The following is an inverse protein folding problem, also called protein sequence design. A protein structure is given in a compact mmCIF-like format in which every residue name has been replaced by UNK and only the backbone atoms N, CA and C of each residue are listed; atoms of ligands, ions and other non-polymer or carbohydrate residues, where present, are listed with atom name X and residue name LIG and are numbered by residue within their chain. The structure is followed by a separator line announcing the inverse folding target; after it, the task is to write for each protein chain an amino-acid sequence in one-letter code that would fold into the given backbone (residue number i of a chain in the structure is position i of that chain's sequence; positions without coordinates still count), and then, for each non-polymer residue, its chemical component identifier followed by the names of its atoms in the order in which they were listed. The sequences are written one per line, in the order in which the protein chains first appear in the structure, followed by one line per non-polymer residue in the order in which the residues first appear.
data_IF_822196957206
#
_entry.id   IF_822196957206
#
_cell.length_a   1.000
_cell.length_b   1.000
_cell.length_c   1.000
_cell.angle_alpha   90.00
_cell.angle_beta   90.00
_cell.angle_gamma   90.00
#
_symmetry.space_group_name_H-M   'P 1'
#
loop_
_entity.id
_entity.type
_entity.pdbx_description
1 polymer ?
#
# COMPACT_ATOMS: atom_id res chain seq x y z
N UNK A 1 -19.14 23.18 -4.55
CA UNK A 1 -18.13 22.86 -5.33
C UNK A 1 -18.21 21.67 -5.70
N UNK A 2 -18.19 21.30 -6.92
CA UNK A 2 -18.77 19.92 -7.93
C UNK A 2 -17.90 18.72 -6.87
N UNK A 3 -18.62 17.84 -6.69
CA UNK A 3 -18.19 16.61 -5.56
C UNK A 3 -17.08 16.07 -6.64
N UNK A 4 -15.59 15.82 -5.78
CA UNK A 4 -14.50 15.05 -6.17
C UNK A 4 -14.67 13.94 -6.68
N UNK A 5 -14.19 13.54 -7.99
CA UNK A 5 -14.66 12.35 -8.41
C UNK A 5 -13.06 11.34 -7.74
N UNK A 6 -13.22 10.62 -7.34
CA UNK A 6 -11.91 9.40 -6.95
C UNK A 6 -11.16 8.83 -8.06
N UNK A 7 -10.13 9.14 -8.25
CA UNK A 7 -9.61 8.10 -8.64
C UNK A 7 -9.41 7.05 -9.00
N UNK A 8 -9.43 6.50 -10.08
CA UNK A 8 -9.27 4.74 -10.46
C UNK A 8 -8.14 4.45 -10.64
N UNK A 9 -7.09 4.99 -10.42
CA UNK A 9 -5.54 4.70 -10.78
C UNK A 9 -4.67 4.69 -9.46
N UNK A 10 -5.53 5.38 -8.54
CA UNK A 10 -4.95 5.67 -6.95
C UNK A 10 -5.45 4.61 -5.82
N UNK A 11 -4.44 4.64 -5.31
CA UNK A 11 -4.24 3.30 -4.51
C UNK A 11 -3.46 4.10 -3.15
N UNK A 12 -4.58 4.40 -1.94
CA UNK A 12 -3.99 4.90 -0.95
C UNK A 12 -3.37 3.55 0.09
N UNK A 13 -2.20 3.93 0.52
CA UNK A 13 -1.57 2.84 1.45
C UNK A 13 -1.70 2.92 2.68
N UNK A 14 -2.48 2.82 3.53
CA UNK A 14 -2.25 2.80 5.04
C UNK A 14 -1.23 1.58 5.60
N UNK A 15 -0.57 1.68 5.84
CA UNK A 15 0.78 0.73 6.67
C UNK A 15 1.55 1.01 7.65
N UNK A 16 2.28 0.42 8.15
CA UNK A 16 3.43 0.52 9.51
C UNK A 16 4.12 0.96 8.54
N UNK A 17 5.60 1.80 9.35
CA UNK A 17 6.57 2.91 8.53
C UNK A 17 7.51 2.29 9.85
N UNK A 18 7.46 1.40 10.43
CA UNK A 18 8.97 0.17 11.10
C UNK A 18 9.74 -0.12 10.21
N UNK A 19 11.33 -0.27 10.33
CA UNK A 19 12.02 -1.28 9.58
C UNK A 19 11.67 -2.06 9.16
N UNK A 20 11.54 -3.68 10.02
CA UNK A 20 10.58 -4.44 10.10
C UNK A 20 9.42 -4.76 9.29
N UNK A 21 8.62 -3.54 9.16
CA UNK A 21 7.44 -3.22 8.09
C UNK A 21 8.14 -3.30 6.53
N UNK A 22 9.09 -2.57 6.71
CA UNK A 22 9.88 -1.83 5.20
C UNK A 22 10.08 -3.21 3.61
N UNK A 23 10.12 -4.38 3.87
CA UNK A 23 10.26 -5.17 2.84
C UNK A 23 8.72 -5.26 1.98
N UNK A 24 7.91 -5.58 3.55
CA UNK A 24 6.53 -5.77 2.82
C UNK A 24 5.92 -4.09 2.26
N UNK A 25 6.15 -2.95 2.71
CA UNK A 25 5.43 -1.73 2.39
C UNK A 25 6.19 -1.86 0.62
N UNK A 26 7.25 -1.81 0.32
CA UNK A 26 8.34 -2.02 -0.59
C UNK A 26 7.51 -3.10 -1.68
N UNK A 27 7.28 -3.94 -1.25
CA UNK A 27 6.44 -5.68 -1.93
C UNK A 27 5.30 -4.62 -2.21
N UNK A 28 4.12 -3.98 -1.33
CA UNK A 28 3.05 -3.79 -2.08
C UNK A 28 3.17 -2.29 -3.15
N UNK A 29 4.30 -1.26 -2.95
CA UNK A 29 4.38 -0.31 -3.60
C UNK A 29 4.90 -0.86 -5.02
N UNK A 30 5.39 -2.01 -5.37
CA UNK A 30 5.69 -2.81 -6.56
C UNK A 30 5.00 -2.95 -7.00
N UNK A 31 3.85 -4.07 -6.04
CA UNK A 31 2.64 -4.64 -6.74
C UNK A 31 1.43 -3.15 -7.26
N UNK A 32 1.47 -2.34 -6.72
CA UNK A 32 0.55 -1.34 -7.44
C UNK A 32 1.26 -0.81 -8.85
N UNK A 33 2.55 -0.17 -8.59
CA UNK A 33 3.25 -0.05 -9.54
C UNK A 33 3.39 -1.03 -11.06
N UNK A 34 3.66 -2.24 -11.12
CA UNK A 34 3.49 -3.23 -12.04
C UNK A 34 2.06 -3.63 -12.14
N UNK A 35 0.94 -3.29 -11.71
CA UNK A 35 -0.20 -3.29 -12.32
C UNK A 35 -1.11 -2.09 -12.53
N UNK A 36 -0.04 -1.00 -12.91
CA UNK A 36 -0.36 0.03 -13.50
C UNK A 36 -1.41 1.15 -12.69
N UNK A 37 -1.00 1.04 -11.26
CA UNK A 37 -1.51 1.75 -10.89
C UNK A 37 -0.80 2.82 -9.84
N UNK A 38 -1.29 3.55 -8.68
CA UNK A 38 -0.12 4.92 -8.35
C UNK A 38 -0.55 4.64 -6.67
N UNK A 39 0.66 4.21 -6.60
CA UNK A 39 0.78 4.31 -4.87
C UNK A 39 0.34 5.89 -4.13
N UNK A 40 -0.59 5.80 -3.22
CA UNK A 40 -0.35 6.94 -2.58
C UNK A 40 -0.54 6.93 -1.33
N UNK A 41 0.78 7.41 -0.50
CA UNK A 41 0.50 7.08 1.11
C UNK A 41 1.23 8.76 1.43
N UNK A 42 1.18 8.36 2.69
CA UNK A 42 1.29 9.78 3.79
C UNK A 42 3.12 9.86 3.48
N UNK A 43 3.83 9.15 3.18
CA UNK A 43 5.07 9.58 2.65
C UNK A 43 5.72 10.27 1.55
N UNK A 44 4.22 10.78 0.56
CA UNK A 44 4.65 11.53 -0.42
C UNK A 44 4.91 13.26 0.02
N UNK A 45 3.97 13.38 1.12
CA UNK A 45 4.08 14.71 1.36
C UNK A 45 4.70 15.53 2.94
N UNK A 46 5.99 15.78 2.72
CA UNK A 46 6.53 16.35 3.64
C UNK A 46 6.01 17.93 3.42
N UNK A 47 5.48 18.18 3.54
CA UNK A 47 4.67 19.91 3.77
C UNK A 47 4.94 19.83 5.07
N UNK A 48 5.44 20.76 5.66
CA UNK A 48 5.39 21.40 7.33
C UNK A 48 4.79 22.58 7.32
N UNK A 49 3.62 23.05 5.98
CA UNK A 49 2.42 23.46 6.27
C UNK A 49 0.85 22.80 6.51
N UNK A 50 1.04 21.43 6.55
CA UNK A 50 -0.10 21.11 6.55
C UNK A 50 -0.11 19.95 7.91
N UNK A 51 -0.96 19.70 8.43
CA UNK A 51 -1.51 18.57 9.59
C UNK A 51 -1.02 17.85 8.69
N UNK A 52 -0.95 16.92 9.76
CA UNK A 52 -0.82 14.80 9.01
C UNK A 52 -2.33 14.34 8.42
N UNK A 53 -2.87 14.92 9.35
CA UNK A 53 -4.47 14.05 9.50
C UNK A 53 -5.28 14.63 8.16
N UNK A 54 -5.06 16.06 7.89
CA UNK A 54 -5.55 16.89 6.95
C UNK A 54 -4.81 16.12 5.73
N UNK A 55 -3.43 15.87 5.28
CA UNK A 55 -2.84 14.64 4.33
C UNK A 55 -4.09 13.30 4.27
N UNK A 56 -4.00 12.87 5.44
CA UNK A 56 -4.87 11.32 5.15
C UNK A 56 -6.10 12.10 4.55
N UNK A 57 -6.62 13.01 4.75
CA UNK A 57 -8.54 12.93 4.56
C UNK A 57 -7.68 13.24 2.91
N UNK A 58 -7.36 14.09 2.48
CA UNK A 58 -6.64 14.41 0.96
C UNK A 58 -6.94 13.38 0.34
N UNK A 59 -5.64 12.42 0.89
CA UNK A 59 -5.37 11.10 0.27
C UNK A 59 -6.96 10.09 -0.17
N UNK A 60 -7.37 9.97 1.55
CA UNK A 60 -8.82 9.51 1.10
C UNK A 60 -9.78 9.73 0.64
N UNK A 61 -10.05 11.41 0.17
CA UNK A 61 -10.90 11.79 -0.48
C UNK A 61 -10.72 11.45 -2.10
N UNK A 62 -9.15 11.66 -2.32
CA UNK A 62 -8.84 11.26 -4.17
C UNK A 62 -8.95 9.72 -4.17
N UNK A 63 -8.74 9.14 -3.18
CA UNK A 63 -7.99 7.64 -3.90
C UNK A 63 -9.66 6.53 -3.89
N UNK A 64 -9.76 5.62 -5.24
CA UNK A 64 -10.36 4.86 -5.29
C UNK A 64 -10.81 3.28 -4.42
N UNK A 65 -9.29 2.97 -4.08
CA UNK A 65 -8.44 2.42 -3.89
C UNK A 65 -7.95 2.12 -2.47
N UNK A 66 -8.32 1.24 -1.33
CA UNK A 66 -7.15 1.75 0.15
C UNK A 66 -6.64 0.06 0.33
N UNK A 67 -5.57 0.36 0.54
CA UNK A 67 -5.09 -1.44 1.02
C UNK A 67 -4.56 -0.64 2.41
N UNK A 68 -5.00 -1.29 3.73
CA UNK A 68 -4.71 -1.09 5.26
C UNK A 68 -4.55 -2.15 5.97
N UNK A 69 -2.89 -2.00 6.32
CA UNK A 69 -2.55 -3.43 6.92
C UNK A 69 -2.64 -2.74 8.52
N UNK A 70 -2.95 -3.69 9.14
CA UNK A 70 -3.57 -3.73 10.79
C UNK A 70 -2.13 -4.63 11.63
N UNK A 71 -1.56 -4.45 10.64
CA UNK A 71 -0.30 -5.76 11.80
C UNK A 71 0.72 -4.99 12.71
N UNK A 72 0.90 -3.79 12.84
CA UNK A 72 1.68 -3.11 13.80
C UNK A 72 0.17 -2.60 15.00
N UNK A 73 -0.05 -3.75 15.91
CA UNK A 73 -0.63 -3.19 17.08
C UNK A 73 -0.33 -3.46 18.84
N UNK A 74 1.25 -4.05 18.64
CA UNK A 74 2.05 -4.12 19.81
C UNK A 74 2.48 -3.02 20.56
N UNK A 75 3.10 -3.24 21.85
CA UNK A 75 3.10 -2.10 22.50
C UNK A 75 4.45 -1.64 22.29
N UNK A 76 4.55 -0.18 21.86
CA UNK A 76 5.98 0.39 21.26
C UNK A 76 6.81 0.18 22.61
N UNK A 77 8.36 0.32 22.89
CA UNK A 77 9.24 -0.30 23.56
C UNK A 77 9.26 1.28 24.62
N UNK A 78 9.02 2.19 23.71
CA UNK A 78 9.14 3.63 24.97
C UNK A 78 8.46 3.99 25.83
N UNK A 79 6.96 3.54 25.21
CA UNK A 79 5.22 4.60 25.93
C UNK A 79 4.85 3.21 26.39
N UNK A 80 5.24 1.90 26.16
CA UNK A 80 4.39 0.70 26.01
C UNK A 80 2.87 1.06 25.81
N UNK A 81 2.56 1.51 24.63
CA UNK A 81 1.12 1.82 24.40
C UNK A 81 0.92 0.83 22.55
N UNK A 82 -0.12 0.72 21.94
CA UNK A 82 -0.35 0.44 20.85
C UNK A 82 -0.28 1.67 20.18
N UNK A 83 -0.10 1.37 19.09
CA UNK A 83 0.02 2.63 17.64
C UNK A 83 -1.49 2.00 16.95
N UNK A 84 -2.34 3.26 17.39
CA UNK A 84 -4.00 2.79 16.63
C UNK A 84 -4.02 3.69 15.30
N UNK A 85 -2.89 4.49 14.74
CA UNK A 85 -3.41 5.15 13.45
C UNK A 85 -3.85 4.36 12.43
N UNK A 86 -3.03 3.17 12.30
CA UNK A 86 -3.52 2.39 11.29
C UNK A 86 -5.19 1.68 11.45
N UNK A 87 -5.59 1.52 12.36
CA UNK A 87 -7.13 1.25 12.52
C UNK A 87 -7.61 2.76 12.10
N UNK A 88 -7.22 4.13 13.36
CA UNK A 88 -8.20 5.06 12.71
C UNK A 88 -8.19 5.39 11.45
N UNK A 89 -6.85 5.46 10.55
CA UNK A 89 -7.09 5.72 9.12
C UNK A 89 -7.81 4.66 8.08
N UNK A 90 -8.03 3.32 8.79
CA UNK A 90 -9.22 2.24 7.96
C UNK A 90 -10.40 3.11 8.55
N UNK A 91 -10.45 3.13 9.74
CA UNK A 91 -12.25 3.83 9.90
C UNK A 91 -12.48 4.84 9.26
N UNK A 92 -11.59 6.07 8.74
CA UNK A 92 -11.65 7.16 8.36
C UNK A 92 -11.73 6.95 7.29
N UNK A 93 -11.26 5.64 6.49
CA UNK A 93 -11.62 5.20 4.82
C UNK A 93 -12.93 4.79 4.55
N UNK A 94 -13.37 3.58 5.65
CA UNK A 94 -14.84 2.99 5.63
C UNK A 94 -15.87 4.08 6.07
N UNK A 95 -15.55 5.25 6.88
CA UNK A 95 -16.59 6.34 6.88
C UNK A 95 -17.01 7.04 5.52
N UNK A 96 -15.90 7.30 4.87
CA UNK A 96 -15.61 8.06 3.71
C UNK A 96 -16.85 7.18 2.96
N UNK A 97 -16.73 5.87 2.41
CA UNK A 97 -16.98 4.73 1.62
C UNK A 97 -18.76 4.63 2.42
N UNK A 98 -19.07 4.46 3.51
CA UNK A 98 -20.19 4.37 4.24
C UNK A 98 -21.20 5.72 3.97
N UNK A 99 -20.76 6.57 4.25
CA UNK A 99 -21.58 8.24 4.41
C UNK A 99 -20.87 9.03 3.06
N UNK A 100 -19.84 9.07 2.45
CA UNK A 100 -19.87 10.01 1.79
C UNK A 100 -20.41 9.64 0.25
N UNK A 101 -20.27 10.79 -0.40
CA UNK A 101 -21.01 10.70 -1.78
C UNK A 101 -21.18 10.04 -3.12
N UNK A 102 -21.91 9.47 -4.02
CA UNK A 102 -21.61 8.57 -4.73
C UNK A 102 -19.97 7.93 -4.97
N UNK A 103 -19.66 8.95 -5.54
CA UNK A 103 -17.74 8.50 -5.98
C UNK A 103 -17.06 7.90 -4.50
N UNK A 104 -17.45 8.44 -3.00
CA UNK A 104 -16.88 7.54 -2.56
C UNK A 104 -17.51 6.12 -2.19
N UNK A 105 -18.81 6.52 -2.30
CA UNK A 105 -19.19 4.95 -1.68
C UNK A 105 -18.63 3.87 -2.53
N UNK A 106 -18.54 3.82 -3.93
CA UNK A 106 -17.57 3.14 -4.82
C UNK A 106 -16.47 2.78 -4.56
N UNK A 107 -15.19 3.55 -3.03
CA UNK A 107 -14.51 2.90 -2.95
C UNK A 107 -14.29 1.40 -2.80
N UNK A 108 -13.27 0.81 -2.66
CA UNK A 108 -12.89 -0.89 -2.61
C UNK A 108 -11.87 -0.62 -1.44
N UNK A 109 -11.69 -1.63 -0.40
CA UNK A 109 -10.51 -1.66 0.16
C UNK A 109 -10.24 -3.00 0.42
N UNK A 110 -9.04 -2.85 0.88
CA UNK A 110 -8.38 -4.59 1.07
C UNK A 110 -7.55 -4.35 2.75
N UNK A 111 -8.10 -5.16 3.51
CA UNK A 111 -7.50 -5.05 4.60
C UNK A 111 -6.46 -6.27 4.78
N UNK A 112 -5.57 -5.92 5.42
CA UNK A 112 -4.45 -7.11 5.95
C UNK A 112 -4.14 -6.73 7.32
N UNK A 113 -3.60 -8.22 7.45
CA UNK A 113 -2.86 -8.58 8.80
C UNK A 113 -2.11 -9.56 9.02
N UNK A 114 -0.61 -10.04 9.81
CA UNK A 114 0.10 -10.57 9.66
C UNK A 114 -0.60 -12.04 9.80
N UNK A 115 -1.67 -11.90 11.03
CA UNK A 115 -2.05 -13.01 11.38
C UNK A 115 -3.80 -13.57 11.10
N UNK A 116 -4.54 -14.25 10.73
CA UNK A 116 -5.65 -14.46 10.62
C UNK A 116 -6.50 -13.99 11.84
N UNK A 117 -7.52 -13.64 11.79
CA UNK A 117 -8.64 -12.69 13.09
C UNK A 117 -7.86 -12.37 14.24
N UNK A 118 -6.23 -11.89 14.33
CA UNK A 118 -5.99 -11.03 15.53
C UNK A 118 -6.44 -9.94 15.32
N UNK A 119 -6.49 -9.28 14.45
CA UNK A 119 -7.95 -7.64 14.85
C UNK A 119 -8.91 -8.19 15.68
N UNK A 120 -9.64 -8.90 15.59
CA UNK A 120 -10.85 -9.61 16.55
C UNK A 120 -10.47 -9.42 17.97
N UNK A 121 -9.20 -9.00 18.42
CA UNK A 121 -8.67 -8.83 19.69
C UNK A 121 -8.92 -7.54 20.10
N UNK A 122 -7.99 -6.55 19.15
CA UNK A 122 -8.53 -5.23 19.32
C UNK A 122 -8.71 -4.19 18.51
N UNK A 123 -10.24 -4.60 17.58
CA UNK A 123 -10.94 -4.14 16.68
C UNK A 123 -12.24 -5.14 16.13
N UNK A 124 -12.86 -5.47 17.24
CA UNK A 124 -14.17 -6.66 17.24
C UNK A 124 -14.86 -6.18 16.12
N UNK A 125 -15.29 -4.99 15.63
CA UNK A 125 -16.17 -4.40 14.83
C UNK A 125 -16.11 -4.35 13.72
N UNK A 126 -14.53 -4.73 13.41
CA UNK A 126 -14.37 -5.42 11.95
C UNK A 126 -14.75 -7.28 11.65
N UNK A 127 -15.15 -7.62 12.60
CA UNK A 127 -15.64 -9.25 11.96
C UNK A 127 -16.73 -9.25 11.24
N UNK A 128 -17.11 -10.31 10.39
CA UNK A 128 -17.18 -10.36 9.32
C UNK A 128 -16.71 -9.42 7.79
N UNK A 129 -15.48 -8.75 8.10
CA UNK A 129 -15.04 -8.20 6.84
C UNK A 129 -13.83 -9.26 6.39
N UNK A 130 -13.62 -9.54 5.05
CA UNK A 130 -13.03 -10.66 4.48
C UNK A 130 -11.38 -9.43 4.83
N UNK A 131 -10.58 -10.34 5.64
CA UNK A 131 -9.17 -9.63 6.10
C UNK A 131 -7.86 -10.99 5.60
N UNK A 132 -7.09 -10.09 5.03
CA UNK A 132 -5.69 -11.17 4.51
C UNK A 132 -5.07 -11.16 5.02
N UNK A 133 -4.09 -12.63 5.51
CA UNK A 133 -3.33 -12.28 6.21
C UNK A 133 -2.13 -12.63 5.60
N UNK A 134 -0.91 -12.25 5.45
CA UNK A 134 0.15 -12.46 4.88
C UNK A 134 1.40 -12.77 5.62
N UNK A 135 1.39 -13.43 6.70
CA UNK A 135 2.25 -13.97 7.78
C UNK A 135 3.72 -13.54 7.64
N UNK A 136 3.34 -11.93 8.06
CA UNK A 136 4.72 -11.15 7.43
C UNK A 136 5.72 -11.73 6.50
N UNK A 137 5.32 -12.09 5.51
CA UNK A 137 5.88 -12.04 3.79
C UNK A 137 5.74 -10.98 2.89
N UNK A 138 6.46 -10.29 2.53
CA UNK A 138 6.30 -9.23 1.31
C UNK A 138 5.88 -10.16 0.27
N UNK A 139 5.95 -11.26 -0.09
CA UNK A 139 5.26 -11.95 -1.32
C UNK A 139 4.11 -12.31 -1.29
N UNK A 140 3.87 -12.98 -0.09
CA UNK A 140 2.25 -12.83 -0.04
C UNK A 140 1.75 -11.86 0.00
N UNK A 141 2.05 -10.83 0.90
CA UNK A 141 1.54 -9.08 0.55
C UNK A 141 1.44 -9.09 -0.77
N UNK A 142 1.92 -8.94 -1.60
CA UNK A 142 1.90 -8.73 -3.08
C UNK A 142 1.40 -9.26 -3.93
N UNK A 143 0.96 -10.42 -3.56
CA UNK A 143 0.27 -11.41 -4.40
C UNK A 143 -0.93 -11.60 -3.54
N UNK A 144 -1.23 -10.88 -2.31
CA UNK A 144 -3.19 -10.38 -1.94
C UNK A 144 -3.24 -9.10 -2.65
N UNK A 145 -2.26 -7.78 -2.41
CA UNK A 145 -2.71 -6.58 -3.12
C UNK A 145 -2.80 -6.81 -4.33
N UNK A 146 -2.46 -7.67 -5.53
CA UNK A 146 -2.59 -7.89 -6.97
C UNK A 146 -3.80 -8.69 -7.03
N UNK A 147 -4.12 -9.56 -6.45
CA UNK A 147 -5.26 -10.63 -6.81
C UNK A 147 -6.73 -9.56 -6.39
N UNK A 148 -6.50 -9.18 -5.14
CA UNK A 148 -7.42 -7.87 -4.98
C UNK A 148 -7.29 -6.66 -6.05
N UNK A 149 -6.58 -5.95 -6.44
CA UNK A 149 -6.54 -5.05 -7.56
C UNK A 149 -7.21 -5.96 -8.75
N UNK A 150 -6.92 -6.63 -9.15
CA UNK A 150 -7.57 -7.18 -10.47
C UNK A 150 -9.33 -7.83 -10.16
N UNK A 151 -9.71 -8.24 -9.25
CA UNK A 151 -10.90 -8.65 -8.90
C UNK A 151 -11.99 -7.02 -8.57
N UNK A 152 -11.18 -5.74 -8.41
CA UNK A 152 -12.14 -4.52 -7.71
C UNK A 152 -11.75 -4.07 -8.48
N UNK A 153 -10.85 -3.52 -9.98
CA UNK A 153 -10.70 -2.86 -10.72
C UNK A 153 -10.91 -3.41 -12.27
N UNK A 154 -11.03 -4.65 -12.26
CA UNK A 154 -11.61 -5.39 -13.28
C UNK A 154 -10.49 -5.07 -14.88
N UNK A 155 -9.76 -4.83 -14.47
CA UNK A 155 -8.55 -4.10 -15.66
C UNK A 155 -8.14 -5.98 -15.55
N UNK A 156 -6.95 -5.90 -16.74
CA UNK A 156 -6.43 -7.17 -17.26
C UNK A 156 -5.00 -7.17 -16.84
N UNK A 157 -4.24 -7.41 -15.70
CA UNK A 157 -3.39 -7.19 -14.79
C UNK A 157 -2.34 -8.31 -14.99
N UNK A 158 -1.43 -8.86 -14.89
CA UNK A 158 -0.08 -9.58 -15.16
C UNK A 158 -0.16 -10.57 -14.00
N UNK A 159 -0.25 -12.03 -14.30
CA UNK A 159 -0.52 -13.10 -13.04
C UNK A 159 0.43 -12.47 -11.67
N UNK A 160 -0.38 -13.04 -10.79
CA UNK A 160 0.42 -12.80 -9.60
C UNK A 160 1.93 -13.89 -9.27
N UNK A 161 2.22 -14.85 -9.78
CA UNK A 161 3.66 -15.33 -10.58
C UNK A 161 4.29 -14.30 -11.19
N UNK A 162 4.09 -13.86 -12.25
CA UNK A 162 4.41 -12.62 -13.00
C UNK A 162 5.36 -11.74 -12.01
N UNK A 163 4.23 -10.72 -11.65
CA UNK A 163 4.48 -9.84 -10.86
C UNK A 163 5.57 -10.08 -9.37
N UNK A 164 5.18 -11.51 -8.77
CA UNK A 164 6.68 -11.65 -8.31
C UNK A 164 7.86 -12.12 -8.67
N UNK A 165 7.90 -12.86 -9.73
CA UNK A 165 9.00 -12.71 -10.69
C UNK A 165 10.12 -11.85 -11.25
N UNK A 166 8.97 -10.63 -11.08
CA UNK A 166 9.67 -9.21 -11.88
C UNK A 166 9.62 -8.55 -10.31
N UNK A 167 9.56 -8.44 -9.39
CA UNK A 167 9.81 -8.40 -8.19
C UNK A 167 11.14 -8.81 -7.58
N UNK A 168 11.02 -9.91 -7.45
CA UNK A 168 12.22 -11.03 -8.04
C UNK A 168 13.67 -10.13 -8.49
N UNK A 169 13.29 -9.71 -9.71
CA UNK A 169 14.48 -9.34 -10.67
C UNK A 169 14.91 -8.12 -10.23
N UNK A 170 13.71 -7.10 -9.90
CA UNK A 170 13.78 -5.81 -9.41
C UNK A 170 14.72 -5.70 -8.16
N UNK A 171 14.73 -6.64 -7.30
CA UNK A 171 15.61 -6.86 -5.71
C UNK A 171 17.03 -6.85 -6.18
N UNK A 172 17.32 -8.36 -7.18
CA UNK A 172 18.63 -7.97 -7.77
C UNK A 172 19.31 -7.09 -8.30
N UNK A 173 18.45 -6.07 -9.12
CA UNK A 173 19.18 -4.84 -9.45
C UNK A 173 19.37 -4.03 -8.53
N UNK A 174 18.37 -3.78 -7.71
CA UNK A 174 17.82 -2.52 -6.80
C UNK A 174 19.73 -2.52 -5.58
N UNK A 175 20.38 -3.27 -5.78
CA UNK A 175 21.71 -2.99 -4.93
C UNK A 175 22.75 -2.15 -6.09
N UNK A 176 22.56 -2.37 -7.16
CA UNK A 176 23.20 -1.86 -8.19
C UNK A 176 22.65 -0.62 -8.70
N UNK A 177 21.52 -0.53 -8.82
CA UNK A 177 20.94 1.05 -8.77
C UNK A 177 21.06 1.91 -7.86
N UNK A 178 20.56 1.47 -7.09
CA UNK A 178 20.74 2.11 -5.37
C UNK A 178 22.10 2.98 -5.41
N UNK A 179 23.41 1.99 -5.54
CA UNK A 179 24.92 2.42 -5.76
C UNK A 179 24.73 3.52 -6.72
N UNK A 180 24.48 3.54 -8.03
CA UNK A 180 24.57 4.03 -9.11
C UNK A 180 24.00 6.00 -8.87
N UNK A 181 22.87 5.08 -8.00
CA UNK A 181 22.21 6.84 -7.33
C UNK A 181 22.84 7.16 -6.31
N UNK A 182 23.39 6.69 -5.74
CA UNK A 182 24.16 6.62 -4.19
C UNK A 182 23.11 6.58 -3.00
N UNK A 183 22.30 5.88 -2.83
CA UNK A 183 21.62 5.73 -1.92
C UNK A 183 21.89 4.28 -0.84
N UNK A 184 22.08 4.10 0.31
CA UNK A 184 21.37 3.57 0.93
C UNK A 184 20.40 2.21 0.21
N UNK A 185 20.41 0.79 -0.26
CA UNK A 185 19.61 0.00 -0.60
C UNK A 185 18.27 0.09 0.40
N UNK A 186 18.92 -0.09 1.44
CA UNK A 186 17.79 -0.62 2.63
C UNK A 186 16.94 1.14 3.08
N UNK A 187 17.84 2.16 2.83
CA UNK A 187 17.26 3.44 3.51
C UNK A 187 16.95 4.01 2.32
N UNK A 188 16.25 3.93 1.23
CA UNK A 188 15.54 4.47 0.11
C UNK A 188 14.40 5.13 0.05
N UNK A 189 14.73 6.85 0.57
CA UNK A 189 12.89 7.08 0.59
C UNK A 189 11.85 6.66 -0.37
N UNK A 190 10.69 7.43 0.18
CA UNK A 190 9.62 6.37 -0.56
C UNK A 190 9.62 7.42 -1.98
N UNK A 191 9.66 8.37 -2.02
CA UNK A 191 9.70 8.98 -3.34
C UNK A 191 10.26 8.62 -4.46
N UNK A 192 11.36 8.07 -4.05
CA UNK A 192 13.11 7.77 -4.96
C UNK A 192 12.53 6.56 -4.98
N UNK A 193 12.47 5.40 -3.94
CA UNK A 193 11.84 4.28 -4.27
C UNK A 193 10.70 3.93 -5.36
N UNK A 194 9.72 5.06 -5.73
CA UNK A 194 8.62 4.76 -6.59
C UNK A 194 9.13 5.27 -7.94
N UNK A 195 10.12 6.11 -7.72
CA UNK A 195 10.78 6.41 -8.80
C UNK A 195 11.78 5.49 -9.77
N UNK A 196 12.53 5.28 -9.04
CA UNK A 196 13.65 3.88 -9.28
C UNK A 196 12.29 2.42 -9.98
N UNK A 197 11.62 2.88 -8.99
CA UNK A 197 10.57 1.26 -9.46
C UNK A 197 10.23 1.61 -11.01
N UNK A 198 9.54 2.94 -10.83
CA UNK A 198 8.74 3.17 -12.28
C UNK A 198 10.13 3.27 -13.11
N UNK A 199 10.93 3.88 -13.41
CA UNK A 199 11.87 3.48 -14.24
C UNK A 199 12.83 2.57 -14.65
N UNK A 200 12.96 1.65 -13.76
CA UNK A 200 13.41 0.32 -13.60
C UNK A 200 12.42 -0.66 -14.85
N UNK A 201 11.15 -0.62 -14.52
CA UNK A 201 9.60 -0.81 -15.16
C UNK A 201 9.36 -0.70 -16.55
N UNK A 202 10.30 0.77 -17.07
CA UNK A 202 10.71 1.11 -18.41
C UNK A 202 11.67 0.60 -18.83
N UNK A 203 12.49 0.64 -18.35
CA UNK A 203 13.54 -0.11 -19.20
C UNK A 203 14.21 -1.34 -18.90
N UNK A 204 13.14 -2.28 -18.16
CA UNK A 204 13.30 -3.73 -18.11
C UNK A 204 12.62 -4.38 -18.87
N UNK A 205 12.73 -4.46 -20.29
CA UNK A 205 11.54 -5.55 -20.98
C UNK A 205 11.85 -6.83 -20.96
N UNK A 206 13.24 -7.59 -20.61
CA UNK A 206 13.24 -8.44 -20.47
C UNK A 206 12.76 -9.58 -19.00
N UNK A 207 12.85 -8.77 -18.21
CA UNK A 207 12.24 -9.20 -16.94
C UNK A 207 11.02 -9.22 -16.63
N UNK A 208 10.42 -8.16 -17.23
CA UNK A 208 8.44 -7.86 -17.28
C UNK A 208 8.14 -8.88 -18.07
N UNK A 209 8.77 -9.82 -19.39
CA UNK A 209 8.51 -10.23 -19.97
C UNK A 209 7.28 -9.92 -21.55
N UNK A 210 7.59 -10.12 -22.76
CA UNK A 210 6.97 -9.73 -23.54
C UNK A 210 5.39 -10.28 -23.34
N UNK A 211 4.41 -9.39 -23.50
CA UNK A 211 3.03 -10.06 -23.43
C UNK A 211 2.81 -10.99 -24.52
#
# INVERSE_FOLDING_TARGET
MPAVQTSTDDVFINCPFDDAFAPTFRALIFAILVCGFRPRSARELDDGGQTRIDKIFALIEQCRYGIHDLSRTELDAVNNLPRFNMPLELGLFLGAKRYGGKHQKAKRVLILDVEQFRYQRFISDLAGMDIHEHGGDPARALREARDWLANVSRRELPSADRVQRVYEAFLADLPDLAAVLEFDPDRIPYVDFERIVGRWLIEAPAAIGAA
#
